data_IF_001003199708
#
_entry.id   IF_001003199708
#
_cell.length_a   1.000
_cell.length_b   1.000
_cell.length_c   1.000
_cell.angle_alpha   90.00
_cell.angle_beta   90.00
_cell.angle_gamma   90.00
#
_symmetry.space_group_name_H-M   'P 1'
#
loop_
_entity.id
_entity.type
_entity.pdbx_description
1 polymer ?
#
# COMPACT_ATOMS: atom_id res chain seq x y z
N UNK A 1 13.42 0.32 13.46
CA UNK A 1 12.70 1.55 12.53
C UNK A 1 11.63 1.74 12.42
N UNK A 2 11.05 3.00 12.96
CA UNK A 2 9.75 3.53 13.05
C UNK A 2 9.01 4.36 12.46
N UNK A 3 7.59 4.05 12.31
CA UNK A 3 6.81 4.88 11.23
C UNK A 3 7.22 6.20 11.69
N UNK A 4 7.94 6.78 12.54
CA UNK A 4 8.43 8.36 12.53
C UNK A 4 9.32 8.35 11.52
N UNK A 5 10.29 7.81 11.11
CA UNK A 5 11.14 7.90 9.79
C UNK A 5 10.51 8.03 8.43
N UNK A 6 9.41 7.25 7.89
CA UNK A 6 8.62 7.44 6.98
C UNK A 6 7.71 8.40 6.95
N UNK A 7 7.28 9.12 8.19
CA UNK A 7 6.45 10.12 8.35
C UNK A 7 7.88 11.68 8.09
N UNK A 8 8.24 11.75 8.89
CA UNK A 8 10.13 12.29 8.45
C UNK A 8 10.24 12.97 7.38
N UNK A 9 10.29 11.59 6.30
CA UNK A 9 10.86 11.65 4.60
C UNK A 9 9.37 12.09 4.15
N UNK A 10 8.23 11.60 3.93
CA UNK A 10 7.26 11.67 3.03
C UNK A 10 6.28 12.46 3.73
N UNK A 11 6.13 13.03 4.93
CA UNK A 11 5.23 14.07 5.40
C UNK A 11 3.71 13.75 5.06
N UNK A 12 3.00 14.53 4.74
CA UNK A 12 1.40 14.22 4.19
C UNK A 12 1.48 13.66 3.11
N UNK A 13 2.52 13.34 2.47
CA UNK A 13 2.51 12.55 1.15
C UNK A 13 2.92 11.04 1.71
N UNK A 14 2.51 10.67 2.74
CA UNK A 14 2.99 9.13 3.07
C UNK A 14 2.06 8.39 2.48
N UNK A 15 0.86 9.15 2.54
CA UNK A 15 -0.35 7.87 2.06
C UNK A 15 -1.14 8.94 1.30
N UNK A 16 -0.91 8.64 -0.32
CA UNK A 16 -1.36 9.67 -1.44
C UNK A 16 -2.85 8.80 -1.84
N UNK A 17 -2.93 7.42 -1.81
CA UNK A 17 -3.50 6.33 -2.70
C UNK A 17 -4.93 6.76 -1.56
N UNK A 18 -5.65 6.53 -2.46
CA UNK A 18 -7.30 6.31 -1.77
C UNK A 18 -8.08 5.16 -1.40
N UNK A 19 -7.14 3.81 -2.40
CA UNK A 19 -8.16 2.45 -2.43
C UNK A 19 -7.00 1.49 -1.95
N UNK A 20 -7.07 0.29 -2.06
CA UNK A 20 -6.76 -0.76 -1.52
C UNK A 20 -5.07 -0.89 -2.05
N UNK A 21 -5.17 -0.20 -3.04
CA UNK A 21 -3.51 -0.08 -2.97
C UNK A 21 -2.49 1.20 -2.20
N UNK A 22 -2.99 1.74 -1.72
CA UNK A 22 -2.61 2.24 -0.41
C UNK A 22 -1.78 1.63 0.23
N UNK A 23 -2.08 0.41 1.04
CA UNK A 23 -1.00 -0.50 1.44
C UNK A 23 0.27 -1.03 0.89
N UNK A 24 0.08 -0.97 -0.37
CA UNK A 24 1.17 -1.40 -0.67
C UNK A 24 1.89 0.07 -1.51
N UNK A 25 1.62 1.11 -1.43
CA UNK A 25 1.98 2.07 -1.48
C UNK A 25 3.27 2.40 -0.01
N UNK A 26 2.44 2.75 1.21
CA UNK A 26 3.21 2.39 2.31
C UNK A 26 4.43 1.46 2.25
N UNK A 27 4.07 0.19 1.99
CA UNK A 27 5.13 -0.73 1.90
C UNK A 27 6.40 -0.56 0.59
N UNK A 28 5.73 -0.05 -0.58
CA UNK A 28 7.23 0.64 -1.43
C UNK A 28 8.08 1.85 -0.99
N UNK A 29 7.19 2.98 0.13
CA UNK A 29 7.63 3.53 1.15
C UNK A 29 8.69 3.55 1.91
N UNK A 30 8.47 2.28 2.87
CA UNK A 30 9.79 1.60 3.34
C UNK A 30 10.12 1.07 3.28
N UNK A 31 10.28 0.35 2.05
CA UNK A 31 11.63 -0.46 1.46
C UNK A 31 12.28 0.99 1.03
N UNK A 32 11.87 1.90 0.47
CA UNK A 32 13.15 2.95 0.02
C UNK A 32 13.61 3.88 0.89
N UNK A 33 13.15 3.26 2.59
CA UNK A 33 13.81 4.04 3.54
C UNK A 33 14.62 3.39 4.12
N UNK A 34 14.80 2.14 3.32
CA UNK A 34 15.59 1.09 3.98
C UNK A 34 15.36 0.40 5.07
N UNK A 35 13.56 -0.31 5.78
CA UNK A 35 12.79 -0.42 6.74
C UNK A 35 12.89 -2.15 6.69
N UNK A 36 13.07 -2.82 7.51
CA UNK A 36 13.12 -3.53 8.01
C UNK A 36 12.05 -4.39 7.58
N UNK A 37 10.70 -4.79 6.97
CA UNK A 37 9.54 -5.46 6.93
C UNK A 37 10.01 -6.90 7.26
N UNK A 38 9.07 -7.53 7.59
CA UNK A 38 8.78 -8.71 8.16
C UNK A 38 7.17 -9.05 7.79
N UNK A 39 6.71 -10.66 7.41
CA UNK A 39 5.76 -11.12 7.20
C UNK A 39 5.46 -11.84 8.54
N UNK A 40 4.00 -11.55 9.08
CA UNK A 40 3.40 -12.45 9.51
C UNK A 40 2.55 -13.32 9.35
N UNK A 41 2.52 -14.24 9.41
CA UNK A 41 1.57 -16.00 9.04
C UNK A 41 0.43 -15.65 10.22
N UNK A 42 -0.84 -15.45 8.95
CA UNK A 42 -2.27 -15.47 9.53
C UNK A 42 -2.87 -16.14 8.93
N UNK A 43 -3.78 -16.87 9.17
CA UNK A 43 -5.04 -18.32 8.75
C UNK A 43 -6.15 -16.68 8.05
N UNK A 44 -5.86 -17.28 6.90
CA UNK A 44 -7.22 -16.15 6.08
C UNK A 44 -7.79 -16.95 6.00
N UNK A 45 -9.04 -17.46 6.83
CA UNK A 45 -10.38 -18.21 6.37
C UNK A 45 -11.52 -17.47 5.95
N UNK A 46 -11.50 -16.92 4.66
CA UNK A 46 -12.80 -16.53 3.91
C UNK A 46 -13.95 -17.09 4.31
N UNK A 47 -14.21 -18.11 4.60
CA UNK A 47 -15.16 -19.10 4.83
C UNK A 47 -16.42 -18.78 6.07
N UNK A 48 -15.45 -18.20 6.99
CA UNK A 48 -15.85 -17.65 8.09
C UNK A 48 -16.32 -16.14 8.20
N UNK A 49 -16.45 -15.60 6.46
CA UNK A 49 -16.63 -14.16 6.74
C UNK A 49 -17.89 -14.23 6.45
N UNK A 50 -18.94 -13.58 7.54
CA UNK A 50 -20.64 -13.77 7.65
C UNK A 50 -20.66 -12.33 6.64
N UNK A 51 -21.13 -12.22 5.60
CA UNK A 51 -21.68 -11.46 4.61
C UNK A 51 -21.14 -11.51 3.14
N UNK A 52 -21.56 -10.69 2.65
CA UNK A 52 -21.14 -10.76 0.55
C UNK A 52 -19.87 -9.64 0.62
N UNK A 53 -18.55 -9.87 0.23
CA UNK A 53 -17.66 -8.99 -0.12
C UNK A 53 -18.13 -7.63 -0.38
N UNK A 54 -17.70 -6.64 0.15
CA UNK A 54 -17.95 -4.97 -0.23
C UNK A 54 -16.78 -5.15 -1.09
N UNK A 55 -15.76 -5.65 -1.58
CA UNK A 55 -14.81 -5.31 -2.31
C UNK A 55 -15.04 -5.83 -3.88
N UNK A 56 -15.36 -4.56 -4.98
CA UNK A 56 -15.90 -4.37 -6.44
C UNK A 56 -14.49 -4.75 -7.22
N UNK A 57 -14.26 -5.58 -7.28
CA UNK A 57 -13.27 -6.34 -7.99
C UNK A 57 -12.20 -6.19 -9.37
N UNK A 58 -13.40 -5.28 -10.25
CA UNK A 58 -12.87 -4.85 -11.50
C UNK A 58 -12.48 -3.62 -11.25
N UNK A 59 -13.04 -2.59 -10.32
CA UNK A 59 -12.75 -1.46 -10.18
C UNK A 59 -11.25 -1.30 -8.96
N UNK A 60 -11.32 -2.33 -8.12
CA UNK A 60 -9.82 -2.47 -7.76
C UNK A 60 -8.95 -3.15 -8.76
N UNK A 61 -9.10 -3.80 -9.56
CA UNK A 61 -8.35 -4.21 -10.35
C UNK A 61 -7.45 -3.02 -11.53
N UNK A 62 -8.17 -2.47 -11.90
CA UNK A 62 -7.90 -1.11 -12.41
C UNK A 62 -7.23 -0.41 -11.73
N UNK A 63 -8.00 -0.17 -10.42
CA UNK A 63 -6.92 1.03 -9.66
C UNK A 63 -5.48 0.59 -9.39
N UNK A 64 -4.99 -0.51 -9.54
CA UNK A 64 -3.77 -1.24 -9.20
C UNK A 64 -3.39 -1.12 -10.16
N UNK A 65 -3.95 -1.60 -11.37
CA UNK A 65 -3.02 -1.11 -12.73
C UNK A 65 -3.00 0.02 -12.94
N UNK A 66 -3.74 1.07 -12.68
CA UNK A 66 -3.21 2.37 -12.96
C UNK A 66 -2.50 3.05 -11.89
N UNK A 67 -2.53 2.67 -10.42
CA UNK A 67 -1.01 2.81 -9.48
C UNK A 67 0.08 2.08 -9.95
N UNK A 68 0.37 0.70 -10.46
CA UNK A 68 1.96 0.46 -11.13
C UNK A 68 1.95 0.96 -11.95
N UNK A 69 1.26 1.70 -13.28
CA UNK A 69 1.26 2.75 -14.62
C UNK A 69 2.05 3.68 -13.77
N UNK A 70 1.50 4.23 -13.30
CA UNK A 70 2.10 5.39 -12.42
C UNK A 70 3.47 5.74 -11.69
N UNK A 71 3.59 4.19 -11.22
CA UNK A 71 4.64 3.92 -10.41
C UNK A 71 5.99 5.04 -10.09
N UNK A 72 6.25 4.99 -11.74
CA UNK A 72 7.42 5.37 -11.99
C UNK A 72 7.41 7.35 -11.55
N UNK A 73 6.48 7.89 -11.39
CA UNK A 73 6.23 9.20 -11.55
C UNK A 73 6.27 9.16 -10.13
N UNK A 74 5.22 8.65 -9.63
CA UNK A 74 5.27 8.33 -7.91
C UNK A 74 6.17 8.23 -7.09
N UNK A 75 6.74 7.89 -7.47
CA UNK A 75 8.68 7.25 -6.69
C UNK A 75 9.68 8.24 -7.35
N UNK A 76 9.57 8.72 -8.24
CA UNK A 76 10.36 9.27 -8.32
C UNK A 76 10.48 11.13 -8.43
N UNK A 77 9.67 11.37 -7.71
CA UNK A 77 9.09 12.80 -6.86
C UNK A 77 9.99 12.58 -5.20
N UNK A 78 10.14 11.49 -5.00
CA UNK A 78 10.86 10.99 -3.78
C UNK A 78 12.33 10.77 -3.80
N UNK A 79 13.17 11.03 -4.91
CA UNK A 79 14.84 10.84 -5.09
C UNK A 79 15.27 12.37 -5.41
#
# INVERSE_FOLDING_TARGET
MSIKNLYETFGDNLIESQGLEASFEILLKALTCNSKVGEIPIVLDYGLKNGKSKMHLIPTVLNYMQFLLGLKNKLKISM
#
